data_IF_044128211648
#
_entry.id   IF_044128211648
#
_cell.length_a   1.000
_cell.length_b   1.000
_cell.length_c   1.000
_cell.angle_alpha   90.00
_cell.angle_beta   90.00
_cell.angle_gamma   90.00
#
_symmetry.space_group_name_H-M   'P 1'
#
loop_
_entity.id
_entity.type
_entity.pdbx_description
1 polymer ?
#
# COMPACT_ATOMS: atom_id res chain seq x y z
N UNK A 1 -15.95 -10.90 68.11
CA UNK A 1 -15.78 -9.69 67.26
C UNK A 1 -14.47 -9.34 66.72
N UNK A 2 -13.51 -10.35 67.33
CA UNK A 2 -11.97 -9.65 66.84
C UNK A 2 -11.57 -10.16 65.14
N UNK A 3 -12.43 -11.58 65.49
CA UNK A 3 -11.68 -12.17 63.73
C UNK A 3 -12.94 -11.49 63.00
N UNK A 4 -14.32 -11.14 63.41
CA UNK A 4 -14.69 -10.53 61.99
C UNK A 4 -14.39 -9.55 61.91
N UNK A 5 -13.60 -8.71 61.86
CA UNK A 5 -12.80 -7.17 61.91
C UNK A 5 -11.83 -7.55 61.34
N UNK A 6 -11.06 -8.65 61.61
CA UNK A 6 -9.90 -9.20 60.55
C UNK A 6 -10.18 -9.73 59.36
N UNK A 7 -11.34 -10.04 59.28
CA UNK A 7 -11.64 -10.84 57.84
C UNK A 7 -12.34 -10.09 57.06
N UNK A 8 -12.67 -8.72 57.40
CA UNK A 8 -13.52 -7.61 56.62
C UNK A 8 -12.00 -6.70 56.43
N UNK A 9 -11.32 -6.88 57.16
CA UNK A 9 -9.77 -5.98 56.92
C UNK A 9 -9.09 -6.87 55.64
N UNK A 10 -9.46 -8.34 56.02
CA UNK A 10 -8.49 -9.18 54.77
C UNK A 10 -9.53 -9.04 53.35
N UNK A 11 -10.45 -9.02 53.37
CA UNK A 11 -11.55 -8.45 52.18
C UNK A 11 -11.55 -7.48 51.57
N UNK A 12 -10.80 -6.29 52.33
CA UNK A 12 -11.02 -4.50 52.00
C UNK A 12 -9.07 -4.90 51.29
N UNK A 13 -8.64 -5.44 52.05
CA UNK A 13 -7.08 -5.22 51.05
C UNK A 13 -7.09 -6.74 49.70
N UNK A 14 -7.98 -7.20 50.04
CA UNK A 14 -7.60 -8.34 48.55
C UNK A 14 -8.78 -7.42 47.90
N UNK A 15 -9.58 -6.52 48.14
CA UNK A 15 -10.38 -6.09 47.10
C UNK A 15 -9.23 -4.69 46.47
N UNK A 16 -8.75 -4.27 47.13
CA UNK A 16 -7.94 -3.35 47.24
C UNK A 16 -6.62 -3.80 45.88
N UNK A 17 -6.14 -5.03 45.84
CA UNK A 17 -5.40 -5.70 45.42
C UNK A 17 -5.97 -6.00 43.73
N UNK A 18 -7.19 -6.60 44.10
CA UNK A 18 -8.28 -6.75 42.75
C UNK A 18 -7.74 -5.65 41.88
N UNK A 19 -8.51 -4.47 42.84
CA UNK A 19 -8.80 -3.02 42.06
C UNK A 19 -7.26 -2.81 41.35
N UNK A 20 -6.58 -3.11 41.72
CA UNK A 20 -4.55 -2.68 41.20
C UNK A 20 -4.78 -3.25 40.44
N UNK A 21 -4.91 -4.86 40.39
CA UNK A 21 -4.48 -5.66 39.05
C UNK A 21 -5.34 -5.30 37.86
N UNK A 22 -6.22 -5.21 38.37
CA UNK A 22 -7.41 -4.50 37.33
C UNK A 22 -7.08 -3.24 35.98
N UNK A 23 -6.96 -2.38 37.24
CA UNK A 23 -6.35 -1.30 36.43
C UNK A 23 -4.93 -1.50 35.80
N UNK A 24 -4.05 -2.68 36.52
CA UNK A 24 -3.24 -2.49 35.67
C UNK A 24 -3.40 -3.37 34.48
N UNK A 25 -4.33 -4.23 34.17
CA UNK A 25 -4.67 -5.29 33.52
C UNK A 25 -5.82 -4.27 32.26
N UNK A 26 -6.16 -3.02 32.83
CA UNK A 26 -6.86 -2.31 31.50
C UNK A 26 -5.68 -1.44 30.96
N UNK A 27 -5.10 -0.92 31.45
CA UNK A 27 -3.14 -0.45 31.36
C UNK A 27 -3.33 -0.56 30.14
N UNK A 28 -2.48 -2.39 30.31
CA UNK A 28 -2.10 -3.03 29.30
C UNK A 28 -2.60 -3.26 28.33
N UNK A 29 -4.12 -3.20 28.68
CA UNK A 29 -4.88 -3.54 26.94
C UNK A 29 -5.17 -1.97 26.27
N UNK A 30 -5.01 -1.01 26.74
CA UNK A 30 -4.72 0.15 26.33
C UNK A 30 -3.51 0.59 25.48
N UNK A 31 -2.16 -0.39 26.42
CA UNK A 31 -1.34 0.00 25.73
C UNK A 31 -1.24 -1.22 24.29
N UNK A 32 -1.73 -2.00 24.26
CA UNK A 32 -2.26 -2.86 23.47
C UNK A 32 -2.77 -2.33 22.25
N UNK A 33 -4.04 -2.11 22.60
CA UNK A 33 -4.49 -0.96 21.46
C UNK A 33 -4.16 0.17 20.34
N UNK A 34 -3.54 0.67 21.54
CA UNK A 34 -2.78 1.68 20.91
C UNK A 34 -1.31 1.64 20.22
N UNK A 35 -0.70 0.55 20.21
CA UNK A 35 0.13 -0.22 19.47
C UNK A 35 -0.56 -1.02 18.12
N UNK A 36 -1.76 -1.63 18.22
CA UNK A 36 -2.69 -1.69 17.47
C UNK A 36 -2.88 -0.44 16.20
N UNK A 37 -3.27 0.52 17.07
CA UNK A 37 -3.80 1.61 16.35
C UNK A 37 -2.66 1.73 15.21
N UNK A 38 -1.45 2.00 15.58
CA UNK A 38 -0.17 2.59 14.97
C UNK A 38 0.30 1.93 13.74
N UNK A 39 -0.04 0.65 14.04
CA UNK A 39 0.26 -0.57 13.01
C UNK A 39 -0.33 -0.24 12.06
N UNK A 40 -1.95 -0.16 12.35
CA UNK A 40 -2.95 -0.10 11.36
C UNK A 40 -2.57 1.24 10.90
N UNK A 41 -2.71 2.46 11.27
CA UNK A 41 -2.06 3.71 10.45
C UNK A 41 -1.18 3.40 9.54
N UNK A 42 0.31 2.83 9.75
CA UNK A 42 1.71 2.68 9.21
C UNK A 42 0.97 1.83 7.77
N UNK A 43 0.26 0.64 7.60
CA UNK A 43 0.09 -0.13 7.29
C UNK A 43 -1.12 0.50 6.14
N UNK A 44 -2.00 1.35 6.56
CA UNK A 44 -2.95 2.48 6.07
C UNK A 44 -2.85 3.07 5.39
N UNK A 45 -1.14 4.08 5.28
CA UNK A 45 -0.18 5.10 4.95
C UNK A 45 0.41 4.41 3.82
N UNK A 46 0.87 3.17 4.01
CA UNK A 46 1.88 2.57 3.27
C UNK A 46 1.06 1.79 2.25
N UNK A 47 -0.02 1.34 2.53
CA UNK A 47 -1.46 1.06 0.94
C UNK A 47 -1.64 2.43 0.43
N UNK A 48 -1.70 3.39 1.14
CA UNK A 48 -2.42 4.99 0.12
C UNK A 48 -1.12 5.28 -0.55
N UNK A 49 0.52 5.32 0.31
CA UNK A 49 1.19 5.44 -0.79
C UNK A 49 1.64 4.31 -1.66
N UNK A 50 1.22 3.23 -1.99
CA UNK A 50 1.48 2.37 -3.09
C UNK A 50 0.38 2.51 -4.06
N UNK A 51 -0.79 2.65 -3.63
CA UNK A 51 -2.04 3.18 -4.73
C UNK A 51 -1.53 4.96 -5.02
N UNK A 52 -1.06 5.76 -4.81
CA UNK A 52 -1.08 6.73 -4.96
C UNK A 52 0.51 7.24 -6.12
N UNK A 53 1.01 6.21 -6.08
CA UNK A 53 2.59 6.23 -6.93
C UNK A 53 1.69 5.23 -8.08
N UNK A 54 0.87 4.60 -7.72
CA UNK A 54 0.28 3.26 -9.41
C UNK A 54 -0.26 4.33 -9.69
N UNK A 55 -1.38 5.44 -9.28
CA UNK A 55 -1.85 5.93 -10.11
C UNK A 55 -1.06 7.21 -10.77
N UNK A 56 -0.31 7.41 -10.15
CA UNK A 56 0.43 8.67 -10.85
C UNK A 56 1.26 7.59 -12.00
N UNK A 57 1.57 6.79 -12.04
CA UNK A 57 2.44 6.12 -12.98
C UNK A 57 1.78 5.73 -14.33
N UNK A 58 0.11 5.55 -13.91
CA UNK A 58 -1.29 5.14 -14.87
C UNK A 58 -1.38 5.89 -15.65
N UNK A 59 -1.46 7.38 -14.67
CA UNK A 59 -1.81 8.71 -15.35
C UNK A 59 -0.46 9.40 -16.54
N UNK A 60 0.90 9.12 -15.98
CA UNK A 60 2.08 9.72 -16.51
C UNK A 60 2.14 8.81 -17.73
N UNK A 61 1.94 7.38 -17.56
CA UNK A 61 2.14 6.47 -19.23
C UNK A 61 0.97 6.73 -19.75
N UNK A 62 -0.79 6.88 -19.77
CA UNK A 62 -1.45 7.57 -20.21
C UNK A 62 -1.27 8.88 -21.19
N UNK A 63 -0.70 9.89 -20.54
CA UNK A 63 -0.45 11.19 -20.91
C UNK A 63 0.49 11.37 -21.85
N UNK A 64 1.55 10.67 -21.27
CA UNK A 64 3.28 10.05 -22.32
C UNK A 64 2.80 9.55 -23.54
N UNK A 65 1.91 8.24 -23.42
CA UNK A 65 1.11 7.06 -24.48
C UNK A 65 0.17 8.19 -25.64
N UNK A 66 -1.04 8.48 -24.77
CA UNK A 66 -2.31 9.51 -25.43
C UNK A 66 -2.26 9.96 -26.88
N UNK A 67 -0.99 10.70 -26.91
CA UNK A 67 -0.53 11.26 -28.13
C UNK A 67 -0.22 10.52 -29.33
N UNK A 68 0.05 8.91 -28.87
CA UNK A 68 0.40 8.22 -29.78
C UNK A 68 -1.09 7.77 -30.34
N UNK A 69 -1.44 7.58 -31.22
CA UNK A 69 -2.76 7.33 -32.26
C UNK A 69 -2.98 5.82 -31.50
N UNK A 70 -4.44 5.71 -31.15
CA UNK A 70 -5.05 4.74 -30.00
C UNK A 70 -4.97 3.26 -30.77
N UNK A 71 -4.53 3.00 -31.91
CA UNK A 71 -4.70 1.12 -33.01
C UNK A 71 -3.24 0.54 -32.16
N UNK A 72 -2.54 1.13 -32.09
CA UNK A 72 -1.07 0.41 -32.51
C UNK A 72 -0.23 0.26 -31.12
N UNK A 73 -0.39 0.61 -30.04
CA UNK A 73 -0.32 0.65 -28.27
C UNK A 73 -1.38 0.45 -28.01
N UNK A 74 -1.77 -0.86 -26.73
CA UNK A 74 -2.20 -1.04 -26.09
C UNK A 74 -1.49 -1.34 -24.24
N UNK A 75 -2.17 -0.17 -23.93
CA UNK A 75 -1.28 -0.22 -22.38
C UNK A 75 -2.65 -0.72 -21.41
N UNK A 76 -2.03 -1.83 -20.72
CA UNK A 76 -3.17 -2.53 -19.46
C UNK A 76 -2.31 -2.90 -18.12
N UNK A 77 -2.82 -2.46 -17.13
CA UNK A 77 -2.05 -2.34 -15.48
C UNK A 77 -3.21 -3.59 -14.90
N UNK A 78 -2.29 -4.27 -14.72
CA UNK A 78 -2.81 -5.65 -13.68
C UNK A 78 -2.01 -5.23 -12.23
N UNK A 79 -2.30 -5.08 -11.40
CA UNK A 79 -1.88 -5.51 -10.07
C UNK A 79 -0.50 -4.61 -10.17
N UNK A 80 0.80 -5.46 -9.55
CA UNK A 80 2.39 -4.63 -9.81
C UNK A 80 2.87 -4.93 -11.48
N UNK A 81 2.17 -5.35 -12.20
CA UNK A 81 2.34 -5.45 -13.67
C UNK A 81 1.91 -4.81 -14.88
N UNK A 82 2.85 -4.17 -15.06
CA UNK A 82 2.46 -3.15 -16.55
C UNK A 82 2.51 -4.16 -18.24
N UNK A 83 1.23 -4.54 -18.62
CA UNK A 83 1.91 -5.33 -19.94
C UNK A 83 1.47 -3.99 -20.98
N UNK A 84 2.37 -3.83 -22.09
CA UNK A 84 2.62 -2.94 -23.19
C UNK A 84 2.33 -4.09 -24.62
N UNK A 85 1.17 -3.76 -24.82
CA UNK A 85 1.07 -4.69 -26.45
C UNK A 85 1.07 -3.53 -27.52
N UNK A 86 2.04 -3.81 -28.18
CA UNK A 86 2.62 -3.23 -30.04
C UNK A 86 2.06 -4.04 -30.98
N UNK A 87 1.86 -3.15 -31.88
CA UNK A 87 1.26 -3.55 -33.15
C UNK A 87 3.09 -4.14 -33.37
N UNK A 88 3.03 -5.18 -34.82
CA UNK A 88 4.12 -5.42 -35.16
C UNK A 88 3.86 -4.62 -36.58
N UNK A 89 3.25 -4.11 -37.18
CA UNK A 89 3.52 -2.94 -38.08
C UNK A 89 3.89 -1.91 -37.33
N UNK A 90 3.67 -1.71 -36.38
CA UNK A 90 4.05 -0.19 -35.87
C UNK A 90 5.53 -0.28 -34.91
N UNK A 91 6.29 -1.63 -34.65
CA UNK A 91 7.65 -1.88 -34.27
C UNK A 91 8.61 -2.05 -35.72
N UNK A 92 7.63 -2.35 -36.71
CA UNK A 92 8.82 -3.20 -37.49
C UNK A 92 8.00 -2.02 -39.09
N UNK A 93 9.01 -1.55 -40.05
CA UNK A 93 8.83 -1.65 -41.84
C UNK A 93 8.81 -2.98 -42.31
N UNK A 94 7.65 -2.76 -43.19
CA UNK A 94 7.40 -4.15 -43.87
C UNK A 94 8.59 -4.80 -44.74
N UNK A 95 8.99 -5.99 -43.92
CA UNK A 95 9.74 -7.10 -44.82
C UNK A 95 11.81 -6.38 -44.24
N UNK A 96 11.27 -5.53 -43.11
CA UNK A 96 12.45 -4.93 -42.15
C UNK A 96 12.61 -5.71 -40.52
N UNK A 97 13.60 -5.94 -40.25
CA UNK A 97 13.86 -6.19 -38.79
C UNK A 97 14.44 -5.18 -38.16
N UNK A 98 14.38 -3.80 -38.42
CA UNK A 98 14.76 -2.98 -37.78
C UNK A 98 13.76 -1.79 -37.31
N UNK A 99 13.91 -1.59 -36.07
CA UNK A 99 12.56 -0.92 -35.33
C UNK A 99 12.58 0.54 -36.47
N UNK A 100 11.17 0.44 -36.41
CA UNK A 100 10.38 1.80 -37.26
C UNK A 100 10.92 3.14 -36.08
N UNK A 101 11.21 4.34 -36.71
CA UNK A 101 11.09 5.14 -36.02
C UNK A 101 10.11 5.84 -35.14
N UNK A 102 9.25 5.28 -35.43
CA UNK A 102 7.92 5.44 -34.79
C UNK A 102 7.98 4.48 -33.19
N UNK A 103 8.24 3.25 -33.51
CA UNK A 103 8.63 2.58 -32.53
C UNK A 103 9.55 3.07 -31.25
N UNK A 104 10.94 3.32 -31.96
CA UNK A 104 12.14 4.40 -31.08
C UNK A 104 11.42 5.33 -30.52
N UNK A 105 10.25 6.23 -30.60
CA UNK A 105 9.90 7.11 -30.06
C UNK A 105 9.20 6.48 -28.92
N UNK A 106 8.51 5.72 -29.13
CA UNK A 106 7.22 5.15 -27.95
C UNK A 106 7.99 4.43 -26.99
N UNK A 107 9.05 3.61 -27.69
CA UNK A 107 10.29 2.60 -26.36
C UNK A 107 10.81 4.08 -25.61
N UNK A 108 11.28 4.73 -25.96
CA UNK A 108 12.15 6.20 -25.73
C UNK A 108 11.26 6.81 -24.47
N UNK A 109 9.72 6.52 -24.91
CA UNK A 109 8.92 7.32 -23.65
C UNK A 109 8.78 6.18 -22.51
N UNK A 110 8.48 4.95 -22.81
CA UNK A 110 8.44 4.23 -21.92
C UNK A 110 9.39 4.32 -21.07
N UNK A 111 10.68 3.90 -21.51
CA UNK A 111 12.42 3.98 -20.96
C UNK A 111 12.08 5.03 -20.10
N UNK A 112 11.95 6.77 -20.22
CA UNK A 112 11.83 7.59 -19.73
C UNK A 112 10.89 7.44 -18.16
N UNK A 113 9.39 6.93 -18.37
CA UNK A 113 8.70 6.85 -17.42
C UNK A 113 9.13 5.53 -16.28
N UNK A 114 9.80 4.44 -17.02
CA UNK A 114 10.55 3.55 -16.01
C UNK A 114 12.15 3.90 -15.20
N UNK A 115 12.45 5.40 -15.70
CA UNK A 115 13.51 5.56 -14.94
C UNK A 115 13.25 7.12 -14.27
N UNK A 116 11.99 7.85 -14.11
CA UNK A 116 12.13 8.23 -13.15
C UNK A 116 10.95 7.66 -12.22
#
# INVERSE_FOLDING_TARGET
LNNTNAALLNNVSQMATLSQKEATNLEKSLEQIKEQDLRIRRLQDALTKKDSVTLALVVSLKSSLGNLNDTDVTVNVEKSVVFISLSDKMLFQSGSTKLSARAKEVLSKVATVLND
#
